data_IF_732835331892
#
_entry.id   IF_732835331892
#
_cell.length_a   1.000
_cell.length_b   1.000
_cell.length_c   1.000
_cell.angle_alpha   90.00
_cell.angle_beta   90.00
_cell.angle_gamma   90.00
#
_symmetry.space_group_name_H-M   'P 1'
#
loop_
_entity.id
_entity.type
_entity.pdbx_description
1 polymer ?
#
# COMPACT_ATOMS: atom_id res chain seq x y z
N UNK A 1 -11.12 -10.98 0.87
CA UNK A 1 -8.78 -11.02 1.86
C UNK A 1 -9.04 -12.40 2.78
N UNK A 2 -7.72 -12.70 3.22
CA UNK A 2 -7.33 -13.68 3.54
C UNK A 2 -7.59 -13.32 5.25
N UNK A 3 -7.06 -13.85 6.23
CA UNK A 3 -7.22 -13.78 7.63
C UNK A 3 -5.82 -12.29 7.66
N UNK A 4 -6.52 -11.72 8.87
CA UNK A 4 -5.62 -10.49 9.48
C UNK A 4 -5.00 -10.92 10.27
N UNK A 5 -3.84 -9.91 10.38
CA UNK A 5 -3.54 -9.32 12.17
C UNK A 5 -3.54 -8.20 12.14
N UNK A 6 -3.60 -7.48 13.47
CA UNK A 6 -3.35 -6.24 13.94
C UNK A 6 -2.34 -5.86 14.27
N UNK A 7 -1.00 -5.04 13.65
CA UNK A 7 0.05 -4.73 14.69
C UNK A 7 0.00 -3.36 15.21
N UNK A 8 0.37 -2.62 15.72
CA UNK A 8 1.22 -1.47 16.06
C UNK A 8 2.26 -1.13 16.36
N UNK A 9 2.90 -0.07 15.48
CA UNK A 9 4.02 0.24 16.33
C UNK A 9 4.64 1.27 17.16
N UNK A 10 5.09 1.10 18.73
CA UNK A 10 4.90 1.54 19.13
C UNK A 10 6.67 2.07 20.43
N UNK A 11 7.39 2.80 20.16
CA UNK A 11 8.48 3.15 20.53
C UNK A 11 9.51 2.24 19.71
N UNK A 12 9.21 2.16 18.32
CA UNK A 12 10.21 1.88 17.69
C UNK A 12 9.97 0.08 17.61
N UNK A 13 9.06 -0.75 17.99
CA UNK A 13 8.58 -2.40 18.90
C UNK A 13 7.36 -2.49 18.16
N UNK A 14 7.39 -3.38 17.40
CA UNK A 14 5.60 -3.91 16.46
C UNK A 14 5.11 -4.53 18.10
N UNK A 15 4.05 -4.12 18.11
CA UNK A 15 3.10 -4.56 19.01
C UNK A 15 2.20 -5.38 18.37
N UNK A 16 2.01 -6.66 18.84
CA UNK A 16 0.51 -7.45 18.19
C UNK A 16 -0.73 -7.37 19.18
N UNK A 17 -1.89 -7.25 18.15
CA UNK A 17 -3.10 -7.27 18.91
C UNK A 17 -3.12 -8.69 19.15
N UNK A 18 -4.59 -9.24 20.23
CA UNK A 18 -4.95 -10.48 20.33
C UNK A 18 -5.95 -10.41 19.38
N UNK A 19 -6.66 -9.61 18.86
CA UNK A 19 -7.71 -10.43 18.16
C UNK A 19 -7.58 -9.43 16.55
N UNK A 20 -7.61 -10.66 15.59
CA UNK A 20 -7.26 -10.50 14.08
C UNK A 20 -8.83 -10.62 13.53
N UNK A 21 -9.24 -10.55 12.51
CA UNK A 21 -10.16 -10.64 11.65
C UNK A 21 -9.83 -11.83 10.75
N UNK A 22 -10.88 -12.97 10.48
CA UNK A 22 -11.09 -14.13 9.58
C UNK A 22 -11.27 -13.81 8.41
N UNK A 23 -10.79 -13.77 7.52
CA UNK A 23 -10.95 -13.16 5.92
C UNK A 23 -12.38 -12.13 5.86
N UNK A 24 -11.57 -11.23 6.24
CA UNK A 24 -12.88 -9.84 6.29
C UNK A 24 -13.01 -9.26 5.09
N UNK A 25 -14.22 -8.67 4.93
CA UNK A 25 -14.63 -7.85 3.55
C UNK A 25 -14.11 -6.71 4.05
N UNK A 26 -13.68 -5.77 3.11
CA UNK A 26 -13.24 -4.77 2.87
C UNK A 26 -13.47 -3.74 3.88
N UNK A 27 -15.42 -3.33 4.45
CA UNK A 27 -15.94 -2.37 4.95
C UNK A 27 -15.48 -3.03 6.45
N UNK A 28 -15.70 -4.21 7.23
CA UNK A 28 -14.89 -4.83 7.77
C UNK A 28 -13.27 -4.21 8.70
N UNK A 29 -12.77 -4.14 7.46
CA UNK A 29 -11.26 -4.41 8.29
C UNK A 29 -10.92 -2.74 8.39
N UNK A 30 -11.85 -1.72 7.61
CA UNK A 30 -11.56 -0.30 7.64
C UNK A 30 -11.99 -0.26 9.28
N UNK A 31 -13.56 -0.95 9.58
CA UNK A 31 -14.15 -0.58 10.50
C UNK A 31 -13.56 -0.71 12.17
N UNK A 32 -12.56 -1.98 11.94
CA UNK A 32 -11.72 -2.74 12.88
C UNK A 32 -10.44 -1.70 12.95
N UNK A 33 -10.12 -1.44 12.22
CA UNK A 33 -8.74 -0.35 11.93
C UNK A 33 -9.41 0.96 12.34
N UNK A 34 -10.32 1.52 12.18
CA UNK A 34 -10.64 2.73 12.70
C UNK A 34 -10.65 2.54 14.28
N UNK A 35 -11.59 1.69 14.50
CA UNK A 35 -11.78 1.20 16.09
C UNK A 35 -10.34 1.16 16.97
N UNK A 36 -9.74 0.78 16.37
CA UNK A 36 -8.04 0.45 17.19
C UNK A 36 -7.36 1.69 16.91
N UNK A 37 -7.69 2.44 15.98
CA UNK A 37 -6.56 3.49 15.83
C UNK A 37 -7.59 4.73 16.83
N UNK A 38 -8.52 5.09 17.02
CA UNK A 38 -9.46 5.59 17.95
C UNK A 38 -8.81 5.57 19.63
N UNK A 39 -8.99 3.83 19.64
CA UNK A 39 -8.88 3.01 20.89
C UNK A 39 -7.71 3.51 21.66
N UNK A 40 -6.39 3.28 21.07
CA UNK A 40 -5.37 3.88 20.84
C UNK A 40 -4.63 4.52 20.88
N UNK A 41 -4.75 5.90 19.88
CA UNK A 41 -4.43 6.75 19.40
C UNK A 41 -2.91 6.96 18.36
N UNK A 42 -3.36 5.21 17.97
CA UNK A 42 -2.11 5.11 17.16
C UNK A 42 -2.33 4.09 15.82
N UNK A 43 -1.74 4.31 14.78
CA UNK A 43 -2.03 4.22 13.18
C UNK A 43 -1.99 2.25 13.51
N UNK A 44 -2.74 1.52 13.22
CA UNK A 44 -2.64 -0.20 13.12
C UNK A 44 -2.85 0.00 11.88
N UNK A 45 -1.16 -1.41 11.24
CA UNK A 45 -1.78 -1.88 10.07
C UNK A 45 -1.98 -3.09 9.88
N UNK A 46 -2.62 -3.87 9.10
CA UNK A 46 -3.78 -4.79 8.70
C UNK A 46 -2.80 -5.33 8.29
N UNK A 47 -1.87 -6.77 8.39
CA UNK A 47 -1.10 -7.59 8.32
C UNK A 47 -2.04 -8.87 7.50
N UNK A 48 -1.76 -9.62 6.47
CA UNK A 48 -1.57 -11.62 6.30
C UNK A 48 -1.26 -11.95 7.68
N UNK A 49 -2.59 -13.08 7.68
CA UNK A 49 -1.67 -13.84 8.85
C UNK A 49 -0.46 -14.42 8.33
N UNK A 50 0.35 -14.63 9.96
CA UNK A 50 1.63 -15.44 9.69
C UNK A 50 2.27 -14.56 8.71
N UNK A 51 2.51 -13.21 8.43
CA UNK A 51 3.33 -12.49 8.26
C UNK A 51 4.12 -11.38 9.14
N UNK A 52 5.18 -11.85 9.72
CA UNK A 52 5.52 -10.79 10.93
C UNK A 52 6.38 -9.54 10.21
N UNK A 53 5.73 -8.03 10.74
CA UNK A 53 6.05 -6.85 10.53
C UNK A 53 7.70 -7.09 10.24
N UNK A 54 8.20 -7.38 11.74
CA UNK A 54 9.99 -7.37 11.38
C UNK A 54 11.08 -7.76 10.49
N UNK A 55 10.13 -8.60 9.36
CA UNK A 55 10.77 -9.30 8.29
C UNK A 55 10.99 -8.58 7.17
N UNK A 56 9.90 -7.20 7.40
CA UNK A 56 9.64 -5.93 5.77
C UNK A 56 9.96 -4.75 7.01
N UNK A 57 11.20 -4.46 7.01
CA UNK A 57 12.36 -3.35 7.48
C UNK A 57 11.58 -2.17 6.02
N UNK A 58 11.43 -2.25 5.32
CA UNK A 58 11.08 -1.24 3.80
C UNK A 58 10.07 -0.16 4.37
N UNK A 59 9.05 -1.64 4.86
CA UNK A 59 7.79 -1.03 4.97
C UNK A 59 7.50 0.80 5.94
N UNK A 60 8.92 0.75 6.99
CA UNK A 60 8.46 1.87 7.56
C UNK A 60 9.24 2.89 6.76
N UNK A 61 10.15 2.45 6.07
CA UNK A 61 10.53 4.10 4.71
C UNK A 61 9.07 4.44 3.89
N UNK A 62 8.56 2.84 3.56
CA UNK A 62 7.12 3.51 3.11
C UNK A 62 6.37 4.53 3.95
N UNK A 63 5.93 3.98 5.39
CA UNK A 63 5.24 4.88 6.00
C UNK A 63 6.01 6.18 6.50
N UNK A 64 7.34 6.13 6.28
CA UNK A 64 7.54 7.95 6.13
C UNK A 64 7.46 8.77 5.01
N UNK A 65 7.56 8.20 4.13
CA UNK A 65 6.74 8.71 2.80
C UNK A 65 5.25 9.18 3.05
N UNK A 66 4.15 8.30 2.92
CA UNK A 66 3.25 8.16 3.81
C UNK A 66 3.08 9.07 4.67
N UNK A 67 3.33 9.51 5.65
CA UNK A 67 3.31 10.70 6.56
C UNK A 67 3.56 12.09 6.02
N UNK A 68 4.91 12.01 5.30
CA UNK A 68 5.36 13.06 4.69
C UNK A 68 4.49 13.72 3.56
N UNK A 69 3.43 13.07 2.75
CA UNK A 69 2.69 13.13 1.94
C UNK A 69 0.89 13.47 1.86
N UNK A 70 0.41 12.44 2.71
CA UNK A 70 -0.91 12.39 2.50
C UNK A 70 -1.01 12.40 3.93
N UNK A 71 -2.39 13.83 3.90
CA UNK A 71 -3.45 14.58 5.03
C UNK A 71 -4.42 13.39 5.62
N UNK A 72 -4.93 13.08 4.47
CA UNK A 72 -6.56 12.55 4.27
C UNK A 72 -6.80 10.76 3.82
N UNK A 73 -6.65 9.76 4.31
CA UNK A 73 -7.30 8.75 3.80
C UNK A 73 -5.57 7.79 3.92
N UNK A 74 -5.05 8.42 5.03
CA UNK A 74 -3.71 7.25 5.19
C UNK A 74 -4.10 6.08 5.37
N UNK A 75 -5.13 5.87 5.72
CA UNK A 75 -5.49 4.28 5.98
C UNK A 75 -5.07 3.44 5.12
N UNK A 76 -5.26 4.09 3.81
CA UNK A 76 -5.13 3.48 2.13
C UNK A 76 -3.56 2.61 2.31
N UNK A 77 -2.82 2.97 2.66
CA UNK A 77 -1.48 2.63 3.07
C UNK A 77 -1.79 1.43 3.93
N UNK A 78 -1.94 1.56 5.16
CA UNK A 78 -2.16 0.70 5.65
C UNK A 78 -3.18 -0.37 6.20
N UNK A 79 -3.49 -0.48 4.76
CA UNK A 79 -4.83 -1.64 4.70
C UNK A 79 -4.68 -2.06 2.87
N UNK A 80 -4.89 -1.23 1.97
CA UNK A 80 -4.56 -1.58 0.67
C UNK A 80 -3.56 -1.51 0.28
N UNK A 81 -2.61 -0.72 0.02
CA UNK A 81 -1.04 -1.01 -0.17
C UNK A 81 -0.13 -2.25 0.50
N UNK A 82 -0.58 -1.58 1.86
CA UNK A 82 0.32 -2.58 2.45
C UNK A 82 0.03 -4.71 2.14
N UNK A 83 -1.36 -4.56 1.92
CA UNK A 83 -1.72 -5.75 1.55
C UNK A 83 -1.29 -6.23 0.13
N UNK A 84 -1.31 -5.22 -0.48
CA UNK A 84 -0.95 -5.30 -2.41
C UNK A 84 0.28 -5.82 -2.60
N UNK A 85 1.45 -5.00 -1.59
CA UNK A 85 2.72 -5.43 -1.55
C UNK A 85 3.14 -6.88 -1.01
N UNK A 86 2.45 -7.32 0.58
CA UNK A 86 3.15 -7.84 0.75
C UNK A 86 2.15 -9.89 0.66
N UNK A 87 1.61 -9.77 -0.77
CA UNK A 87 0.93 -10.57 -1.25
C UNK A 87 0.84 -10.67 -2.58
N UNK A 88 1.60 -9.68 -3.61
CA UNK A 88 1.90 -9.69 -4.32
C UNK A 88 3.40 -10.04 -4.69
N UNK A 89 4.35 -9.84 -6.29
CA UNK A 89 5.27 -9.55 -5.99
C UNK A 89 6.18 -8.55 -5.77
N UNK A 90 5.92 -7.21 -4.79
CA UNK A 90 6.58 -6.46 -4.34
C UNK A 90 7.10 -5.66 -4.94
N UNK A 91 6.55 -5.44 -6.39
CA UNK A 91 6.99 -4.57 -7.84
C UNK A 91 5.66 -3.70 -7.83
N UNK A 92 5.88 -2.74 -8.10
CA UNK A 92 4.69 -1.34 -8.21
C UNK A 92 4.98 -0.47 -8.56
N UNK A 93 4.49 0.12 -9.64
CA UNK A 93 3.88 1.71 -9.47
C UNK A 93 3.57 2.39 -8.11
N UNK A 94 4.04 3.19 -7.24
CA UNK A 94 3.41 3.54 -5.93
C UNK A 94 2.79 5.04 -6.31
N UNK A 95 2.09 5.96 -6.25
CA UNK A 95 1.62 7.11 -6.45
C UNK A 95 0.78 7.80 -5.32
N UNK A 96 1.17 8.89 -4.80
CA UNK A 96 0.44 9.40 -3.57
C UNK A 96 -0.03 11.02 -4.02
N UNK A 97 -0.79 11.57 -2.58
CA UNK A 97 -1.41 12.92 -3.62
C UNK A 97 -2.03 13.03 -1.96
N UNK A 98 -2.28 14.32 -1.41
CA UNK A 98 -2.67 14.52 -0.25
C UNK A 98 -4.04 14.08 0.49
N UNK A 99 -4.81 13.41 -0.35
CA UNK A 99 -5.60 12.78 -0.01
C UNK A 99 -6.13 10.87 0.13
N UNK A 100 -4.69 10.31 -0.06
CA UNK A 100 -4.16 9.02 -0.37
C UNK A 100 -3.34 8.59 -1.08
N UNK A 101 -3.12 7.08 -1.15
CA UNK A 101 -2.15 6.35 -2.32
C UNK A 101 -2.93 5.87 -3.32
N UNK A 102 -2.32 5.23 -4.49
CA UNK A 102 -2.26 3.98 -5.15
C UNK A 102 -1.51 3.20 -5.30
N UNK A 103 -1.30 2.18 -4.90
CA UNK A 103 -0.57 1.00 -5.40
C UNK A 103 -0.85 0.29 -6.53
N UNK A 104 -0.07 0.24 -7.52
CA UNK A 104 -0.08 0.11 -8.76
C UNK A 104 0.75 -1.40 -9.51
N UNK A 105 0.24 -2.81 -9.06
CA UNK A 105 0.84 -3.93 -8.79
C UNK A 105 1.54 -3.56 -10.72
N UNK A 106 3.01 -4.25 -10.44
CA UNK A 106 3.65 -4.09 -12.01
C UNK A 106 3.90 -5.67 -12.23
N UNK A 107 2.75 -6.51 -12.27
CA UNK A 107 2.93 -8.18 -12.46
C UNK A 107 2.65 -8.53 -14.07
N UNK A 108 3.26 -9.82 -14.06
CA UNK A 108 3.42 -10.03 -15.48
C UNK A 108 2.04 -9.48 -16.39
N UNK A 109 1.40 -9.80 -15.52
CA UNK A 109 -0.43 -9.70 -16.45
C UNK A 109 -1.10 -8.79 -15.97
N UNK A 110 -0.51 -7.38 -16.88
CA UNK A 110 -1.27 -6.56 -16.79
C UNK A 110 -2.92 -6.80 -17.86
N UNK A 111 -3.27 -6.09 -16.60
CA UNK A 111 -5.22 -6.05 -17.44
C UNK A 111 -5.11 -5.07 -18.20
N UNK A 112 -5.39 -4.78 -19.79
CA UNK A 112 -5.61 -3.56 -20.61
C UNK A 112 -6.37 -2.84 -20.18
N UNK A 113 -7.76 -3.04 -19.66
CA UNK A 113 -8.78 -2.55 -19.06
C UNK A 113 -8.47 -1.18 -17.98
N UNK A 114 -7.55 -1.59 -17.08
CA UNK A 114 -7.45 -0.48 -16.62
C UNK A 114 -6.42 0.52 -16.46
N UNK A 115 -5.88 0.70 -18.05
CA UNK A 115 -4.52 1.47 -18.68
C UNK A 115 -5.02 2.88 -18.40
N UNK A 116 -6.21 3.17 -19.17
CA UNK A 116 -7.03 4.62 -18.91
C UNK A 116 -7.22 5.04 -17.43
N UNK A 117 -7.78 3.77 -16.64
CA UNK A 117 -7.79 3.95 -15.11
C UNK A 117 -6.22 4.77 -14.44
N UNK A 118 -5.04 3.81 -14.68
CA UNK A 118 -3.67 4.06 -14.52
C UNK A 118 -3.26 5.22 -14.80
N UNK A 119 -3.46 6.13 -16.11
CA UNK A 119 -3.49 6.89 -16.71
C UNK A 119 -3.86 8.21 -15.91
N UNK A 120 -5.05 8.05 -15.82
CA UNK A 120 -5.94 8.90 -15.01
C UNK A 120 -5.13 8.97 -13.28
N UNK A 121 -5.06 7.60 -12.65
CA UNK A 121 -4.17 8.21 -11.27
C UNK A 121 -2.54 9.02 -11.41
N UNK A 122 -1.75 8.21 -12.62
CA UNK A 122 -0.84 9.54 -12.76
C UNK A 122 -1.01 11.28 -12.93
N UNK A 123 -1.79 11.13 -13.84
CA UNK A 123 -2.48 12.94 -13.68
C UNK A 123 -2.75 13.58 -12.39
N UNK A 124 -3.60 12.76 -11.82
CA UNK A 124 -4.68 13.25 -10.52
C UNK A 124 -3.25 13.42 -9.01
N UNK A 125 -2.05 12.43 -9.22
CA UNK A 125 -0.95 12.22 -8.11
C UNK A 125 0.08 13.22 -8.14
N UNK A 126 0.59 13.44 -7.13
CA UNK A 126 1.77 14.16 -7.25
C UNK A 126 3.16 13.67 -7.05
N UNK A 127 2.97 12.34 -6.02
CA UNK A 127 4.34 12.40 -5.76
C UNK A 127 4.11 10.22 -6.61
N UNK A 128 5.51 10.33 -7.03
CA UNK A 128 5.46 8.80 -8.16
C UNK A 128 7.27 8.39 -7.14
N UNK A 129 6.58 6.95 -7.02
CA UNK A 129 7.88 6.35 -6.62
C UNK A 129 7.22 4.67 -7.11
N UNK A 130 8.80 3.88 -7.39
CA UNK A 130 9.02 2.74 -8.37
C UNK A 130 9.31 1.78 -7.05
N UNK A 131 8.80 0.92 -6.77
CA UNK A 131 8.92 -0.02 -5.70
C UNK A 131 8.99 -1.59 -6.58
N UNK A 132 10.45 -1.97 -6.25
CA UNK A 132 11.16 -2.91 -6.37
C UNK A 132 11.78 -4.04 -5.46
N UNK A 133 10.97 -5.11 -4.87
CA UNK A 133 11.44 -5.86 -3.32
C UNK A 133 12.21 -4.69 -2.51
N UNK A 134 11.13 -3.99 -1.94
CA UNK A 134 11.79 -3.16 -0.66
C UNK A 134 12.57 -1.87 -1.12
N UNK A 135 13.21 -1.79 -2.25
CA UNK A 135 13.79 -0.92 -2.98
C UNK A 135 12.47 0.41 -3.14
N UNK A 136 12.66 1.72 -2.79
CA UNK A 136 11.98 2.34 -2.91
C UNK A 136 12.60 3.70 -3.64
N UNK A 137 11.99 4.09 -4.78
CA UNK A 137 12.81 5.14 -5.68
C UNK A 137 11.98 6.19 -6.19
N UNK A 138 12.03 7.06 -5.95
CA UNK A 138 11.39 8.44 -6.15
C UNK A 138 11.79 8.58 -7.60
N UNK A 139 10.36 8.79 -8.77
CA UNK A 139 10.47 9.33 -10.03
C UNK A 139 9.67 10.16 -10.24
N UNK A 140 10.31 10.34 -11.71
CA UNK A 140 9.05 11.47 -12.59
C UNK A 140 7.54 10.93 -12.86
N UNK A 141 6.82 12.05 -13.00
CA UNK A 141 5.77 11.70 -13.58
C UNK A 141 5.96 11.15 -15.02
N UNK A 142 7.09 12.13 -16.06
CA UNK A 142 6.83 11.12 -17.03
C UNK A 142 7.45 9.32 -17.36
N UNK A 143 7.91 9.73 -16.26
CA UNK A 143 8.68 8.02 -15.80
C UNK A 143 7.90 6.95 -15.61
N UNK A 144 6.45 7.32 -14.82
CA UNK A 144 5.76 6.53 -14.39
C UNK A 144 4.92 6.66 -15.08
N UNK A 145 4.48 7.44 -16.22
CA UNK A 145 4.23 7.19 -17.78
C UNK A 145 4.16 5.86 -18.66
N UNK A 146 6.25 6.33 -18.21
CA UNK A 146 6.56 5.71 -19.77
C UNK A 146 6.74 4.02 -19.06
N UNK A 147 6.44 3.38 -17.60
CA UNK A 147 6.40 2.28 -17.16
C UNK A 147 4.92 1.51 -17.59
N UNK A 148 4.00 2.40 -17.10
CA UNK A 148 2.79 2.07 -17.55
C UNK A 148 2.33 1.79 -18.78
N UNK A 149 3.00 2.56 -20.10
CA UNK A 149 3.03 2.60 -21.39
C UNK A 149 3.60 1.23 -21.66
N UNK A 150 4.63 0.52 -21.43
CA UNK A 150 5.83 -0.48 -21.88
C UNK A 150 4.54 -1.89 -21.33
N UNK A 151 3.77 -1.52 -19.94
CA UNK A 151 3.06 -3.03 -20.10
C UNK A 151 2.25 -3.02 -20.32
N UNK A 152 1.49 -1.90 -21.49
CA UNK A 152 0.72 -2.44 -22.27
C UNK A 152 0.99 -2.77 -23.48
N UNK A 153 2.20 -2.34 -24.19
CA UNK A 153 3.09 -3.09 -25.72
C UNK A 153 3.50 -4.79 -25.08
N UNK A 154 3.40 -4.41 -23.79
CA UNK A 154 3.87 -6.29 -23.37
C UNK A 154 2.22 -7.07 -23.29
N UNK A 155 1.41 -6.83 -22.82
CA UNK A 155 0.08 -7.34 -22.62
C UNK A 155 -0.78 -7.77 -24.22
N UNK A 156 -0.09 -6.44 -25.53
CA UNK A 156 -0.33 -6.86 -26.35
C UNK A 156 0.10 -8.27 -27.07
#
# INVERSE_FOLDING_TARGET
MEDIKFYARVKNKWARRRSGLKNPVLSELYDATNKLNEKYGVKHWAFPAGINPEDYPELLAMEEVVTSHVNHYSNDFYLHDLHAYLTGDKKALWLLRSSGTHYIPLEDKFNPMYFDLYKSYIVGNKYFYLINNGEIQKITAEKANAIIQEKLFVAA
#
